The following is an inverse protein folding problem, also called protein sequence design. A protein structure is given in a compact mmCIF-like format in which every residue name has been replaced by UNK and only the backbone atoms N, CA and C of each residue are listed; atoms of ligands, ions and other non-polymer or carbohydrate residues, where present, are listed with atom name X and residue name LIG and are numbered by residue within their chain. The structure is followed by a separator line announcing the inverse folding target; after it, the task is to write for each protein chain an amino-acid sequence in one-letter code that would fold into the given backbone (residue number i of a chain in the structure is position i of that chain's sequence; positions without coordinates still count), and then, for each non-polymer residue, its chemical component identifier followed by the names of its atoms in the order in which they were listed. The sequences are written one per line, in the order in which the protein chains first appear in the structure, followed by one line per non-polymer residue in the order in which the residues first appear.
data_IF_638237190942
#
_entry.id   IF_638237190942
#
_cell.length_a   1.000
_cell.length_b   1.000
_cell.length_c   1.000
_cell.angle_alpha   90.00
_cell.angle_beta   90.00
_cell.angle_gamma   90.00
#
_symmetry.space_group_name_H-M   'P 1'
#
loop_
_entity.id
_entity.type
_entity.pdbx_description
1 polymer ?
#
# COMPACT_ATOMS: atom_id res chain seq x y z
N UNK A 1 16.74 -1.93 -9.24
CA UNK A 1 16.75 -0.72 -9.02
C UNK A 1 15.56 -0.78 -8.54
N UNK A 2 15.05 -1.72 -7.34
CA UNK A 2 13.64 -1.24 -6.65
C UNK A 2 14.06 -0.29 -5.37
N UNK A 3 14.04 1.11 -5.87
CA UNK A 3 14.36 1.80 -4.99
C UNK A 3 13.11 2.24 -3.93
N UNK A 4 12.12 1.69 -4.55
CA UNK A 4 10.56 2.13 -3.57
C UNK A 4 10.33 1.36 -2.20
N UNK A 5 11.00 0.43 -2.17
CA UNK A 5 10.58 -0.05 -0.93
C UNK A 5 11.57 0.33 0.51
N UNK A 6 12.23 0.95 0.38
CA UNK A 6 13.79 1.75 1.08
C UNK A 6 12.70 2.77 1.38
N UNK A 7 11.66 3.44 0.87
CA UNK A 7 10.93 4.89 1.70
C UNK A 7 9.86 4.56 2.64
N UNK A 8 10.15 3.67 3.28
CA UNK A 8 9.27 3.59 4.28
C UNK A 8 9.82 3.71 5.12
N UNK A 9 9.71 4.30 5.88
CA UNK A 9 10.32 4.86 7.57
C UNK A 9 10.02 3.93 8.25
N UNK A 10 8.10 3.21 8.28
CA UNK A 10 7.97 2.61 9.22
C UNK A 10 6.92 1.98 8.88
N UNK A 11 6.53 0.56 8.98
CA UNK A 11 5.72 0.02 9.01
C UNK A 11 4.83 -1.02 10.23
N UNK A 12 3.81 -0.70 10.95
CA UNK A 12 3.13 -1.10 12.14
C UNK A 12 1.81 -1.83 11.26
N UNK A 13 1.73 -3.15 11.73
CA UNK A 13 1.07 -4.45 11.66
C UNK A 13 0.26 -4.51 12.88
N UNK A 14 -1.02 -4.46 12.77
CA UNK A 14 -1.68 -4.72 13.64
C UNK A 14 -2.94 -5.50 13.26
N UNK A 15 -2.84 -6.57 14.11
CA UNK A 15 -3.61 -8.58 13.60
C UNK A 15 -4.58 -8.38 15.00
N UNK A 16 -6.02 -8.11 14.63
CA UNK A 16 -7.28 -8.52 15.32
C UNK A 16 -8.36 -9.47 14.71
N UNK A 17 -7.95 -10.52 15.23
CA UNK A 17 -9.08 -11.65 14.40
C UNK A 17 -8.46 -12.21 13.05
N UNK A 18 -9.81 -11.43 12.31
CA UNK A 18 -9.41 -11.76 10.70
C UNK A 18 -9.40 -10.41 9.88
N UNK A 19 -9.07 -9.80 10.89
CA UNK A 19 -8.84 -8.22 10.51
C UNK A 19 -7.45 -7.69 10.89
N UNK A 20 -6.51 -7.53 9.38
CA UNK A 20 -5.09 -7.00 9.48
C UNK A 20 -5.11 -5.60 8.90
N UNK A 21 -4.30 -4.45 10.38
CA UNK A 21 -4.47 -2.92 9.60
C UNK A 21 -3.07 -2.73 9.51
N UNK A 22 -2.41 -2.30 8.45
CA UNK A 22 -1.01 -1.96 7.97
C UNK A 22 -1.23 -0.07 8.22
N UNK A 23 -0.32 0.34 9.33
CA UNK A 23 -0.32 1.98 9.17
C UNK A 23 1.37 2.10 8.48
N UNK A 24 1.40 2.78 7.74
CA UNK A 24 3.31 2.68 7.00
C UNK A 24 3.21 4.82 7.04
N UNK A 25 4.31 4.95 7.09
CA UNK A 25 4.92 6.49 7.41
C UNK A 25 5.55 6.40 5.62
N UNK A 26 5.19 7.09 4.96
CA UNK A 26 5.85 7.35 3.57
C UNK A 26 7.24 8.75 4.49
N UNK A 27 8.05 8.62 3.75
CA UNK A 27 9.79 9.41 4.17
C UNK A 27 9.34 10.64 3.27
N UNK A 28 8.12 11.14 2.25
CA UNK A 28 8.42 12.14 1.49
C UNK A 28 6.91 12.79 2.14
N UNK A 29 6.48 14.28 2.38
CA UNK A 29 5.64 14.74 2.77
C UNK A 29 4.60 15.04 1.55
N UNK A 30 4.99 14.78 0.49
CA UNK A 30 4.56 15.50 -1.15
C UNK A 30 4.48 14.41 -2.15
N UNK A 31 3.45 12.97 -1.92
CA UNK A 31 3.57 12.46 -3.44
C UNK A 31 2.74 11.21 -3.28
N UNK A 32 2.21 11.36 -5.13
CA UNK A 32 1.75 10.45 -5.77
C UNK A 32 2.13 8.81 -4.60
N UNK A 33 3.23 9.14 -4.79
CA UNK A 33 4.11 7.62 -4.45
C UNK A 33 3.33 7.21 -2.92
N UNK A 34 2.42 8.37 -2.09
CA UNK A 34 2.24 7.21 -0.87
C UNK A 34 0.71 6.06 -1.68
N UNK A 35 0.65 7.12 -2.48
CA UNK A 35 -0.83 5.77 -2.83
C UNK A 35 -0.38 4.82 -3.82
N UNK A 36 0.73 4.71 -4.22
CA UNK A 36 1.43 3.72 -4.69
C UNK A 36 1.98 2.48 -3.86
N UNK A 37 2.40 3.09 -3.06
CA UNK A 37 3.25 2.44 -2.10
C UNK A 37 1.85 1.38 -1.25
N UNK A 38 0.85 2.23 -1.15
CA UNK A 38 -0.51 1.66 0.03
C UNK A 38 -0.48 0.46 -1.00
N UNK A 39 -1.22 0.85 -2.65
CA UNK A 39 -1.84 -0.21 -4.06
C UNK A 39 -0.51 -1.75 -3.55
N UNK A 40 0.75 -1.22 -3.41
CA UNK A 40 2.01 -2.62 -3.42
C UNK A 40 1.88 -3.22 -2.12
N UNK A 41 1.52 -2.69 -0.83
CA UNK A 41 1.10 -2.97 0.29
C UNK A 41 -0.24 -4.19 0.01
N UNK A 42 -1.26 -3.79 -0.34
CA UNK A 42 -2.50 -4.03 -1.16
C UNK A 42 -2.08 -5.69 -1.75
N UNK A 43 -1.77 -5.31 -2.61
CA UNK A 43 -1.53 -6.44 -3.52
C UNK A 43 -0.60 -7.49 -3.06
N UNK A 44 0.61 -7.08 -2.36
CA UNK A 44 1.34 -8.09 -1.15
C UNK A 44 0.09 -9.25 -0.39
N UNK A 45 0.11 -7.67 0.22
CA UNK A 45 -1.40 -8.87 1.36
C UNK A 45 -2.38 -9.76 0.79
N UNK A 46 -2.75 -9.25 -0.25
CA UNK A 46 -3.86 -9.78 -0.68
C UNK A 46 -3.30 -11.09 -1.19
N UNK A 47 -2.11 -11.14 -1.96
CA UNK A 47 -1.36 -12.35 -2.85
C UNK A 47 -0.74 -13.32 -1.92
N UNK A 48 -0.63 -13.07 -0.75
CA UNK A 48 -0.24 -13.50 0.75
C UNK A 48 -0.79 -13.88 1.46
N UNK A 49 -2.17 -13.71 1.61
CA UNK A 49 -3.28 -14.20 2.60
C UNK A 49 -4.72 -14.54 1.92
N UNK A 50 -5.11 -15.24 2.53
CA UNK A 50 -6.63 -15.72 1.99
C UNK A 50 -7.42 -14.50 2.09
N UNK A 51 -8.43 -14.69 0.96
CA UNK A 51 -9.46 -13.93 0.96
C UNK A 51 -10.37 -13.42 1.64
N UNK A 52 -10.38 -14.71 3.15
CA UNK A 52 -11.18 -14.14 4.07
C UNK A 52 -10.89 -13.15 5.20
N UNK A 53 -9.60 -12.96 4.95
CA UNK A 53 -9.16 -11.67 5.73
C UNK A 53 -8.88 -10.17 5.32
N UNK A 54 -10.01 -9.39 6.44
CA UNK A 54 -9.77 -8.19 5.74
C UNK A 54 -8.62 -7.32 6.00
N UNK A 55 -7.78 -6.94 4.80
CA UNK A 55 -6.85 -5.80 4.59
C UNK A 55 -7.58 -4.52 4.94
N UNK A 56 -6.78 -3.30 5.80
CA UNK A 56 -7.30 -1.89 6.10
C UNK A 56 -5.57 -1.42 5.90
N UNK A 57 -5.62 -0.88 5.32
CA UNK A 57 -4.24 -0.04 4.92
C UNK A 57 -4.58 1.61 5.09
N UNK A 58 -3.65 2.37 5.93
CA UNK A 58 -3.66 3.65 6.54
C UNK A 58 -2.13 4.29 6.24
N UNK A 59 -2.16 5.64 6.25
CA UNK A 59 -1.19 6.23 6.23
C UNK A 59 -0.79 6.55 7.68
N UNK A 60 0.01 6.86 8.58
CA UNK A 60 0.23 6.98 10.06
C UNK A 60 -0.35 8.27 10.29
N UNK A 61 -1.14 8.63 11.50
CA UNK A 61 -1.64 9.80 11.73
C UNK A 61 -0.50 10.66 11.61
N UNK A 62 -0.97 12.25 11.27
CA UNK A 62 0.06 13.34 11.27
C UNK A 62 1.34 13.65 10.73
N UNK A 63 1.85 12.18 9.33
CA UNK A 63 2.85 12.40 8.78
C UNK A 63 2.91 12.62 7.44
N UNK A 64 1.31 12.93 6.83
CA UNK A 64 1.05 13.70 5.50
C UNK A 64 0.22 14.37 5.22
N UNK A 65 0.71 15.30 4.58
CA UNK A 65 -0.31 16.70 4.09
C UNK A 65 -1.31 15.85 3.75
N UNK A 66 -1.53 15.22 2.92
CA UNK A 66 -2.99 14.29 2.14
C UNK A 66 -3.51 13.01 3.09
N UNK A 67 -3.01 12.75 3.97
CA UNK A 67 -3.05 11.28 4.34
C UNK A 67 -5.08 10.96 4.58
N UNK A 68 -5.58 11.63 5.00
CA UNK A 68 -7.00 11.71 5.05
C UNK A 68 -7.55 11.08 3.11
N UNK A 69 -7.02 11.92 2.45
CA UNK A 69 -7.15 11.71 0.98
C UNK A 69 -7.01 10.27 0.21
N UNK A 70 -5.39 9.77 0.50
CA UNK A 70 -4.69 8.64 0.45
C UNK A 70 -5.47 7.73 1.05
N UNK A 71 -5.78 7.77 2.33
CA UNK A 71 -6.20 6.75 3.06
C UNK A 71 -7.67 6.44 2.77
N UNK A 72 -8.36 7.73 2.51
CA UNK A 72 -9.91 7.17 1.36
C UNK A 72 -9.65 6.45 -0.05
N UNK A 73 -8.66 6.77 -0.59
CA UNK A 73 -8.41 6.16 -1.70
C UNK A 73 -7.39 4.94 -1.73
N UNK A 74 -7.14 4.55 -0.82
CA UNK A 74 -6.63 2.97 -0.29
C UNK A 74 -7.90 2.29 0.60
N UNK A 75 -8.75 2.98 1.12
CA UNK A 75 -9.93 2.02 1.56
C UNK A 75 -11.05 2.19 0.24
N UNK A 76 -10.89 2.61 -0.81
CA UNK A 76 -12.28 2.34 -1.73
C UNK A 76 -12.01 1.58 -2.60
N UNK A 77 -13.07 0.27 -2.68
CA UNK A 77 -12.30 -0.88 -3.29
C UNK A 77 -12.35 -0.75 -4.71
N UNK A 78 -13.64 0.03 -4.97
CA UNK A 78 -13.75 0.08 -6.32
C UNK A 78 -12.33 1.15 -6.94
N UNK A 79 -12.10 1.94 -6.91
CA UNK A 79 -11.27 2.52 -7.30
C UNK A 79 -9.53 2.14 -7.21
N UNK A 80 -9.51 1.06 -6.18
CA UNK A 80 -8.12 0.50 -5.89
C UNK A 80 -8.34 -0.76 -7.02
N UNK A 81 -9.56 -1.32 -7.40
CA UNK A 81 -9.95 -2.62 -8.22
C UNK A 81 -10.07 -1.70 -9.36
N UNK A 82 -10.40 -1.16 -10.11
CA UNK A 82 -10.19 -0.13 -11.15
C UNK A 82 -8.78 0.36 -11.34
N UNK A 83 -8.33 0.57 -10.45
CA UNK A 83 -6.67 1.08 -10.15
C UNK A 83 -5.84 -0.49 -10.86
N UNK A 84 -5.84 -1.38 -10.29
CA UNK A 84 -5.37 -2.60 -10.64
C UNK A 84 -6.32 -3.06 -12.05
N UNK A 85 -7.33 -2.49 -12.73
CA UNK A 85 -7.07 -2.69 -14.20
C UNK A 85 -6.52 -2.02 -15.04
N UNK A 86 -5.77 -1.16 -14.68
CA UNK A 86 -4.91 -0.52 -15.77
C UNK A 86 -3.45 -1.02 -15.41
N UNK A 87 -3.09 -1.03 -17.32
CA UNK A 87 -1.92 -2.05 -17.00
C UNK A 87 -0.74 -1.68 -17.01
N UNK A 88 -0.18 -0.52 -16.91
CA UNK A 88 0.78 0.35 -16.08
C UNK A 88 0.68 0.77 -15.18
N UNK A 89 0.29 0.95 -14.39
CA UNK A 89 -0.42 0.69 -12.74
C UNK A 89 0.31 -1.03 -12.31
N UNK A 90 -0.22 -1.42 -12.57
CA UNK A 90 0.24 -3.19 -12.31
C UNK A 90 1.31 -3.44 -12.75
N UNK A 91 1.58 -3.06 -13.93
CA UNK A 91 3.24 -2.82 -14.15
C UNK A 91 3.97 -2.50 -13.17
N UNK A 92 3.64 -1.42 -12.60
CA UNK A 92 4.74 -0.63 -11.64
C UNK A 92 4.54 -1.41 -10.25
N UNK A 93 3.67 -1.52 -9.80
CA UNK A 93 3.39 -2.46 -8.42
C UNK A 93 4.27 -3.86 -8.76
N UNK A 94 4.18 -4.45 -9.80
CA UNK A 94 4.38 -5.61 -10.07
C UNK A 94 6.19 -5.79 -10.21
N UNK A 95 6.76 -4.94 -10.44
CA UNK A 95 8.14 -4.53 -10.68
C UNK A 95 9.12 -3.67 -9.10
N UNK A 96 7.73 -3.24 -8.30
CA UNK A 96 7.68 -2.77 -6.85
C UNK A 96 7.82 -4.05 -6.15
N UNK A 97 7.03 -5.22 -6.24
CA UNK A 97 6.93 -6.15 -5.78
C UNK A 97 7.70 -7.02 -5.90
N UNK A 98 8.36 -7.14 -7.40
CA UNK A 98 9.42 -8.20 -7.55
C UNK A 98 10.46 -8.21 -6.89
N UNK A 99 11.06 -10.05 -6.36
CA UNK A 99 11.61 -10.13 -5.54
C UNK A 99 13.61 -9.69 -5.48
N UNK A 100 13.96 -9.10 -5.14
CA UNK A 100 15.35 -8.48 -5.29
C UNK A 100 16.27 -9.64 -4.69
N UNK A 101 15.93 -10.45 -5.18
CA UNK A 101 17.39 -11.42 -5.40
C UNK A 101 18.81 -11.19 -6.09
N UNK A 102 19.34 -9.81 -5.53
CA UNK A 102 20.67 -9.50 -5.69
C UNK A 102 21.44 -9.43 -4.61
#
# INVERSE_FOLDING_TARGET
MCFYVNLIMQVILFIKGYCFRVAFTPTVEHCSMATVIGLCLRVKLMRCLPPRYKVDISVAPGTHATEAAVNKQLNDKERVAAALENPNLVDMVDECLAPSYE
#
